data_IF_773691108472
#
_entry.id   IF_773691108472
#
_cell.length_a   1.000
_cell.length_b   1.000
_cell.length_c   1.000
_cell.angle_alpha   90.00
_cell.angle_beta   90.00
_cell.angle_gamma   90.00
#
_symmetry.space_group_name_H-M   'P 1'
#
loop_
_entity.id
_entity.type
_entity.pdbx_description
1 polymer ?
#
# COMPACT_ATOMS: atom_id res chain seq x y z
N UNK A 1 -12.27 15.53 -7.43
CA UNK A 1 -13.01 15.24 -8.88
C UNK A 1 -14.23 14.24 -7.26
N UNK A 2 -15.42 14.89 -8.31
CA UNK A 2 -17.03 15.08 -7.30
C UNK A 2 -17.92 14.11 -7.78
N UNK A 3 -18.27 13.33 -7.37
CA UNK A 3 -18.90 12.02 -7.14
C UNK A 3 -19.52 11.85 -8.46
N UNK A 4 -20.58 13.00 -8.95
CA UNK A 4 -20.52 12.79 -10.29
C UNK A 4 -19.87 12.74 -11.46
N UNK A 5 -18.42 13.24 -11.62
CA UNK A 5 -17.32 12.75 -12.59
C UNK A 5 -17.05 11.38 -12.73
N UNK A 6 -16.61 10.64 -11.85
CA UNK A 6 -16.27 9.08 -11.94
C UNK A 6 -17.13 8.17 -12.38
N UNK A 7 -18.53 8.32 -12.09
CA UNK A 7 -19.47 7.31 -12.18
C UNK A 7 -19.34 6.86 -13.67
N UNK A 8 -19.77 8.02 -14.51
CA UNK A 8 -19.77 7.18 -15.77
C UNK A 8 -18.61 6.92 -15.94
N UNK A 9 -17.05 6.90 -16.06
CA UNK A 9 -16.06 6.23 -16.22
C UNK A 9 -16.11 5.22 -15.37
N UNK A 10 -16.89 4.73 -14.55
CA UNK A 10 -17.23 3.23 -13.63
C UNK A 10 -17.62 2.54 -14.31
N UNK A 11 -19.05 3.06 -15.08
CA UNK A 11 -19.66 1.78 -15.50
C UNK A 11 -19.14 1.75 -17.03
N UNK A 12 -18.57 2.61 -17.51
CA UNK A 12 -17.95 2.61 -18.97
C UNK A 12 -16.81 1.54 -19.09
N UNK A 13 -15.85 1.86 -17.41
CA UNK A 13 -14.79 0.63 -17.43
C UNK A 13 -14.80 -1.02 -17.17
N UNK A 14 -16.26 -1.12 -16.49
CA UNK A 14 -16.81 -2.09 -16.36
C UNK A 14 -17.18 -3.20 -17.79
N UNK A 15 -17.89 -1.95 -18.40
CA UNK A 15 -18.00 -2.94 -19.53
C UNK A 15 -17.09 -3.34 -20.72
N UNK A 16 -15.85 -3.15 -19.90
CA UNK A 16 -14.43 -3.15 -21.09
C UNK A 16 -14.06 -1.50 -21.53
N UNK A 17 -14.34 -0.61 -21.25
CA UNK A 17 -13.66 0.87 -21.78
C UNK A 17 -12.44 1.12 -20.98
N UNK A 18 -11.12 0.66 -21.97
CA UNK A 18 -9.90 1.20 -21.72
C UNK A 18 -9.61 2.26 -21.44
N UNK A 19 -10.44 3.40 -22.16
CA UNK A 19 -9.92 4.71 -22.35
C UNK A 19 -10.70 5.03 -20.83
N UNK A 20 -11.68 4.94 -20.65
CA UNK A 20 -12.86 5.18 -19.59
C UNK A 20 -11.84 4.62 -17.67
N UNK A 21 -11.49 3.11 -17.93
CA UNK A 21 -10.93 2.94 -17.08
C UNK A 21 -9.03 3.86 -16.82
N UNK A 22 -8.62 4.21 -17.86
CA UNK A 22 -7.11 5.11 -18.20
C UNK A 22 -7.80 6.56 -16.88
N UNK A 23 -9.00 7.04 -17.41
CA UNK A 23 -9.17 8.58 -16.96
C UNK A 23 -9.03 8.32 -15.36
N UNK A 24 -10.01 7.27 -14.96
CA UNK A 24 -9.95 6.94 -13.44
C UNK A 24 -8.72 6.23 -12.77
N UNK A 25 -7.40 5.90 -13.64
CA UNK A 25 -6.13 5.89 -13.41
C UNK A 25 -5.31 7.15 -13.29
N UNK A 26 -5.75 8.19 -13.58
CA UNK A 26 -5.06 9.12 -13.94
C UNK A 26 -5.46 10.05 -12.73
N UNK A 27 -7.25 10.21 -12.57
CA UNK A 27 -7.93 10.90 -11.67
C UNK A 27 -7.15 9.98 -10.07
N UNK A 28 -7.14 8.58 -10.24
CA UNK A 28 -6.83 8.21 -8.47
C UNK A 28 -5.21 7.63 -8.37
N UNK A 29 -4.29 7.77 -9.31
CA UNK A 29 -3.30 7.57 -8.89
C UNK A 29 -2.10 8.25 -7.64
N UNK A 30 -2.27 9.48 -7.55
CA UNK A 30 -1.89 10.34 -6.73
C UNK A 30 -2.71 9.75 -5.23
N UNK A 31 -3.89 9.81 -5.22
CA UNK A 31 -4.32 8.97 -4.30
C UNK A 31 -3.86 7.79 -3.76
N UNK A 32 -4.23 6.69 -4.78
CA UNK A 32 -3.63 5.04 -4.28
C UNK A 32 -1.87 5.34 -3.82
N UNK A 33 -0.96 6.14 -4.48
CA UNK A 33 0.48 6.22 -4.23
C UNK A 33 0.29 6.66 -2.83
N UNK A 34 0.10 7.82 -2.61
CA UNK A 34 -0.14 8.49 -1.51
C UNK A 34 -0.46 7.68 0.14
N UNK A 35 -1.62 6.57 -0.09
CA UNK A 35 -1.67 5.37 0.86
C UNK A 35 -0.44 5.02 0.72
N UNK A 36 -0.59 4.05 -0.50
CA UNK A 36 0.73 3.59 0.03
C UNK A 36 2.31 3.66 0.57
N UNK A 37 2.42 5.02 -0.01
CA UNK A 37 3.74 5.81 0.42
C UNK A 37 3.72 5.50 2.10
N UNK A 38 3.02 6.15 2.48
CA UNK A 38 2.18 6.48 4.10
C UNK A 38 2.74 4.88 5.10
N UNK A 39 2.29 3.62 4.17
CA UNK A 39 2.60 2.47 4.92
C UNK A 39 3.84 1.76 4.32
N UNK A 40 4.35 1.95 3.46
CA UNK A 40 5.42 1.21 2.74
C UNK A 40 7.04 2.60 3.04
N UNK A 41 6.41 3.62 3.74
CA UNK A 41 7.58 4.72 3.60
C UNK A 41 8.58 4.66 2.57
N UNK A 42 8.59 3.53 1.64
CA UNK A 42 9.30 3.51 0.52
C UNK A 42 9.00 3.80 -1.39
N UNK A 43 9.34 4.76 -1.94
CA UNK A 43 9.16 5.44 -2.66
C UNK A 43 9.06 4.51 -3.88
N UNK A 44 9.70 3.63 -4.31
CA UNK A 44 9.75 2.81 -5.10
C UNK A 44 8.80 1.44 -4.87
N UNK A 45 8.82 1.13 -3.79
CA UNK A 45 7.86 0.31 -3.55
C UNK A 45 6.51 0.46 -3.33
N UNK A 46 6.55 1.56 -3.46
CA UNK A 46 4.55 2.67 -3.19
C UNK A 46 4.49 2.82 -5.04
N UNK A 47 5.12 3.12 -5.55
CA UNK A 47 5.51 3.27 -7.03
C UNK A 47 4.45 2.02 -7.46
N UNK A 48 5.55 0.72 -7.17
CA UNK A 48 5.28 -0.31 -7.56
C UNK A 48 4.17 -0.99 -6.99
N UNK A 49 3.93 -0.99 -5.78
CA UNK A 49 1.87 -1.23 -5.56
C UNK A 49 1.37 -0.52 -6.12
N UNK A 50 1.44 0.88 -6.58
CA UNK A 50 0.08 1.51 -6.89
C UNK A 50 0.02 0.88 -7.97
N UNK A 51 1.18 0.81 -9.21
CA UNK A 51 0.56 -0.22 -10.58
C UNK A 51 -0.39 -1.66 -10.26
N UNK A 52 0.33 -2.58 -9.66
CA UNK A 52 -0.48 -3.73 -8.54
C UNK A 52 -1.87 -3.28 -8.57
N UNK A 53 -2.08 -2.09 -7.38
CA UNK A 53 -4.02 -1.79 -7.39
C UNK A 53 -4.05 -1.83 -8.43
N UNK A 54 -3.90 -0.84 -9.94
CA UNK A 54 -4.79 -0.89 -10.58
C UNK A 54 -4.89 -1.71 -11.58
N UNK A 55 -3.89 -2.57 -11.86
CA UNK A 55 -4.25 -3.55 -12.70
C UNK A 55 -4.97 -4.82 -11.77
N UNK A 56 -5.25 -4.83 -10.19
CA UNK A 56 -6.06 -6.08 -9.52
C UNK A 56 -7.57 -5.11 -9.29
N UNK A 57 -7.30 -4.18 -10.10
CA UNK A 57 -8.77 -3.22 -9.70
C UNK A 57 -9.28 -3.57 -11.33
N UNK A 58 -8.51 -2.94 -12.56
CA UNK A 58 -9.18 -3.58 -13.68
C UNK A 58 -9.53 -4.93 -13.51
N UNK A 59 -8.86 -6.37 -13.20
CA UNK A 59 -9.72 -7.49 -13.31
C UNK A 59 -10.64 -7.68 -12.38
N UNK A 60 -11.04 -6.39 -11.06
CA UNK A 60 -12.16 -7.15 -10.30
C UNK A 60 -13.07 -5.72 -10.40
N UNK A 61 -12.91 -4.94 -11.47
CA UNK A 61 -14.02 -4.15 -11.34
C UNK A 61 -15.18 -4.32 -12.09
N UNK A 62 -15.53 -5.38 -12.87
CA UNK A 62 -16.82 -5.68 -13.52
C UNK A 62 -17.59 -6.37 -12.18
N UNK A 63 -16.67 -6.93 -11.09
CA UNK A 63 -17.38 -7.48 -9.68
C UNK A 63 -17.86 -6.18 -8.93
N UNK A 64 -17.27 -4.89 -9.24
CA UNK A 64 -18.37 -4.05 -8.14
C UNK A 64 -19.29 -3.88 -8.25
N UNK A 65 -20.74 -3.71 -7.24
CA UNK A 65 -21.43 -4.12 -7.43
C UNK A 65 -22.33 -2.58 -8.08
N UNK A 66 -22.00 -1.41 -7.30
CA UNK A 66 -22.09 -0.28 -6.90
C UNK A 66 -21.35 0.50 -7.34
N UNK A 67 -21.36 1.53 -8.34
CA UNK A 67 -20.27 2.27 -9.21
C UNK A 67 -19.85 2.96 -8.09
N UNK A 68 -20.58 3.78 -7.53
CA UNK A 68 -20.25 5.14 -6.27
C UNK A 68 -19.15 4.73 -5.41
N UNK A 69 -19.37 3.35 -4.85
CA UNK A 69 -18.35 2.70 -4.31
C UNK A 69 -16.97 2.62 -4.35
N UNK A 70 -16.71 2.88 -5.69
CA UNK A 70 -15.77 2.86 -6.57
C UNK A 70 -14.08 3.03 -5.74
N UNK A 71 -14.51 4.64 -5.18
CA UNK A 71 -12.95 5.24 -4.32
C UNK A 71 -13.06 4.58 -3.08
N UNK A 72 -14.18 4.29 -2.74
CA UNK A 72 -13.98 3.38 -1.07
C UNK A 72 -13.56 2.52 -0.83
N UNK A 73 -13.66 1.20 -2.73
CA UNK A 73 -13.28 -0.38 -2.53
C UNK A 73 -12.06 -0.09 -3.30
N UNK A 74 -11.31 1.05 -4.10
CA UNK A 74 -10.29 0.96 -4.32
C UNK A 74 -9.19 1.14 -3.18
N UNK A 75 -9.64 2.22 -2.24
CA UNK A 75 -9.14 2.30 -0.79
C UNK A 75 -8.80 1.19 -0.08
N UNK A 76 -9.84 0.16 -0.11
CA UNK A 76 -9.42 -1.20 0.26
C UNK A 76 -8.61 -2.44 -0.40
N UNK A 77 -8.57 -2.18 -1.65
CA UNK A 77 -7.81 -2.83 -2.43
C UNK A 77 -5.78 -2.26 -2.22
N UNK A 78 -5.84 -0.66 -1.95
CA UNK A 78 -4.50 -0.24 -1.86
C UNK A 78 -4.55 -0.88 -0.17
N UNK A 79 -5.09 -0.62 0.34
CA UNK A 79 -4.37 -0.77 2.24
C UNK A 79 -4.30 -2.38 1.96
N UNK A 80 -5.07 -3.48 1.64
CA UNK A 80 -5.08 -4.78 1.48
C UNK A 80 -3.05 -5.20 1.03
N UNK A 81 -3.03 -4.20 -0.27
CA UNK A 81 -1.85 -5.31 -0.51
C UNK A 81 -0.39 -4.24 -0.17
N UNK A 82 -1.30 -3.59 0.15
CA UNK A 82 -0.18 -2.39 1.50
C UNK A 82 0.25 -3.20 2.42
N UNK A 83 -0.62 -4.22 3.34
CA UNK A 83 0.07 -4.56 4.17
C UNK A 83 0.27 -6.06 3.93
N UNK A 84 -0.30 -6.54 2.75
CA UNK A 84 0.48 -7.68 2.74
C UNK A 84 1.90 -7.53 2.09
N UNK A 85 2.33 -6.52 1.37
CA UNK A 85 3.69 -6.29 0.60
C UNK A 85 4.54 -5.78 2.58
N UNK A 86 4.04 -5.27 3.27
CA UNK A 86 5.21 -5.01 4.63
C UNK A 86 4.93 -6.26 5.28
N UNK A 87 3.99 -6.97 5.28
CA UNK A 87 4.13 -8.15 6.25
C UNK A 87 5.50 -9.16 5.80
N UNK A 88 5.81 -9.15 4.35
CA UNK A 88 6.53 -10.02 3.67
C UNK A 88 7.58 -9.20 3.54
N UNK A 89 8.08 -8.26 4.16
CA UNK A 89 9.30 -7.25 4.11
C UNK A 89 9.98 -8.17 5.25
N UNK A 90 11.66 -8.54 4.64
CA UNK A 90 12.26 -8.91 6.27
C UNK A 90 12.32 -8.18 6.60
N UNK A 91 11.97 -7.53 8.06
CA UNK A 91 12.96 -6.41 8.89
C UNK A 91 14.02 -6.33 8.09
N UNK A 92 14.54 -5.05 7.22
CA UNK A 92 15.79 -4.77 7.46
C UNK A 92 16.36 -4.71 9.04
N UNK A 93 16.24 -5.46 9.77
CA UNK A 93 17.56 -5.67 11.03
C UNK A 93 18.97 -4.55 10.34
N UNK A 94 18.58 -3.55 10.46
CA UNK A 94 20.36 -2.56 10.60
C UNK A 94 20.96 -3.29 11.24
N UNK A 95 22.00 -4.42 9.96
CA UNK A 95 23.16 -4.91 10.44
C UNK A 95 23.91 -3.87 10.64
N UNK A 96 24.08 -3.14 11.07
CA UNK A 96 24.75 -2.50 11.37
C UNK A 96 25.93 -2.50 12.57
N UNK A 97 26.61 -3.12 12.21
CA UNK A 97 28.18 -4.43 13.02
C UNK A 97 28.45 -3.16 14.18
N UNK A 98 28.52 -1.94 13.98
CA UNK A 98 28.99 -0.53 14.86
C UNK A 98 27.20 -0.77 16.08
N UNK A 99 26.36 -0.34 15.76
CA UNK A 99 25.24 -0.60 16.51
C UNK A 99 25.31 -2.04 17.79
N UNK A 100 25.70 -2.98 16.73
CA UNK A 100 25.84 -4.22 18.00
C UNK A 100 26.34 -4.50 19.14
N UNK A 101 27.40 -3.67 18.91
CA UNK A 101 28.11 -3.48 20.26
C UNK A 101 28.10 -3.03 21.35
N UNK A 102 27.21 -1.80 20.66
CA UNK A 102 26.26 -0.83 22.00
C UNK A 102 25.54 -2.04 22.80
N UNK A 103 25.19 -2.96 22.39
CA UNK A 103 24.40 -3.16 23.82
C UNK A 103 24.92 -4.64 24.00
N UNK A 104 26.29 -4.60 24.15
CA UNK A 104 26.78 -4.96 25.47
C UNK A 104 27.09 -3.95 26.67
N UNK A 105 26.04 -3.86 27.07
CA UNK A 105 25.84 -3.08 28.43
C UNK A 105 26.22 -3.95 29.45
N UNK A 106 27.49 -4.04 29.60
CA UNK A 106 27.57 -5.07 31.02
C UNK A 106 26.24 -4.88 31.96
N UNK A 107 25.98 -6.05 31.79
CA UNK A 107 24.96 -6.56 33.20
C UNK A 107 25.89 -7.30 34.30
N UNK A 108 25.99 -6.34 34.55
CA UNK A 108 27.30 -6.48 35.44
C UNK A 108 25.82 -6.91 36.92
N UNK A 109 25.51 -8.03 37.24
CA UNK A 109 24.53 -8.78 38.07
C UNK A 109 24.89 -8.57 39.59
N UNK A 110 23.83 -7.80 39.71
CA UNK A 110 23.85 -7.67 41.09
C UNK A 110 24.36 -8.53 42.49
N UNK A 111 24.11 -9.56 41.73
CA UNK A 111 24.70 -10.84 42.50
C UNK A 111 26.19 -11.47 42.31
N UNK A 112 26.70 -10.53 41.88
CA UNK A 112 28.19 -11.29 41.84
C UNK A 112 29.07 -10.99 43.23
N UNK A 113 28.38 -10.24 44.09
CA UNK A 113 28.59 -9.92 45.57
C UNK A 113 28.24 -10.55 46.82
N UNK A 114 27.64 -11.29 46.61
CA UNK A 114 26.63 -12.08 48.02
C UNK A 114 27.25 -13.42 47.79
N UNK A 115 28.08 -13.71 48.65
CA UNK A 115 28.78 -15.24 49.21
C UNK A 115 29.73 -16.10 48.28
#
# INVERSE_FOLDING_TARGET
MDTNEFLPLVVQAQAGDREAFGQLVRAFEMTVFAIALRRLRNRAEAAELTQDVFIQALRKLPQLREADRFPGWLRQITVRLSINRAVRRPRAVTQDPELLGIINCERESPLDHVM
#
